data_IF_311880222779
#
_entry.id   IF_311880222779
#
_cell.length_a   1.000
_cell.length_b   1.000
_cell.length_c   1.000
_cell.angle_alpha   90.00
_cell.angle_beta   90.00
_cell.angle_gamma   90.00
#
_symmetry.space_group_name_H-M   'P 1'
#
loop_
_entity.id
_entity.type
_entity.pdbx_description
1 polymer ?
#
# COMPACT_ATOMS: atom_id res chain seq x y z
N UNK A 1 20.73 -19.53 -4.17
CA UNK A 1 21.19 -18.02 -4.23
C UNK A 1 20.75 -18.15 -4.01
N UNK A 2 20.77 -17.84 -3.89
CA UNK A 2 20.39 -17.08 -3.03
C UNK A 2 19.51 -16.50 -3.35
N UNK A 3 18.94 -16.54 -3.07
CA UNK A 3 18.09 -16.05 -3.33
C UNK A 3 18.36 -14.48 -3.42
N UNK A 4 18.12 -14.54 -4.52
CA UNK A 4 19.24 -13.09 -4.23
C UNK A 4 17.87 -12.36 -3.43
N UNK A 5 18.50 -12.24 -2.36
CA UNK A 5 18.10 -11.31 -1.47
C UNK A 5 17.49 -10.00 -2.12
N UNK A 6 17.47 -10.00 -2.74
CA UNK A 6 17.75 -7.95 -3.29
C UNK A 6 16.36 -8.40 -4.57
N UNK A 7 16.06 -9.69 -4.50
CA UNK A 7 14.82 -9.35 -5.60
C UNK A 7 13.09 -9.12 -4.92
N UNK A 8 13.39 -7.82 -4.80
CA UNK A 8 11.89 -7.07 -4.47
C UNK A 8 10.99 -6.49 -5.59
N UNK A 9 9.85 -6.78 -6.19
CA UNK A 9 9.20 -6.21 -6.52
C UNK A 9 8.44 -5.46 -6.06
N UNK A 10 8.39 -4.01 -6.65
CA UNK A 10 7.86 -2.50 -6.14
C UNK A 10 6.54 -2.61 -6.92
N UNK A 11 5.33 -2.66 -6.40
CA UNK A 11 4.08 -2.50 -7.12
C UNK A 11 3.28 -1.32 -6.96
N UNK A 12 3.10 -0.18 -7.55
CA UNK A 12 1.97 0.95 -7.58
C UNK A 12 0.89 0.78 -8.24
N UNK A 13 -0.18 1.35 -8.09
CA UNK A 13 -1.64 1.82 -8.41
C UNK A 13 -1.82 1.46 -9.87
N UNK A 14 -0.84 1.81 -10.16
CA UNK A 14 -0.96 1.70 -12.00
C UNK A 14 -0.47 0.41 -12.95
N UNK A 15 0.24 -0.28 -11.80
CA UNK A 15 0.32 -1.33 -12.14
C UNK A 15 -0.40 -2.80 -11.35
N UNK A 16 -1.20 -1.93 -10.58
CA UNK A 16 -1.69 -3.86 -10.03
C UNK A 16 -2.65 -4.25 -10.63
N UNK A 17 -3.63 -3.83 -11.22
CA UNK A 17 -4.33 -4.41 -12.47
C UNK A 17 -3.36 -5.87 -13.44
N UNK A 18 -2.32 -5.04 -13.97
CA UNK A 18 -1.61 -5.75 -14.77
C UNK A 18 -0.89 -6.91 -14.16
N UNK A 19 -0.64 -6.67 -12.91
CA UNK A 19 -0.14 -8.05 -12.15
C UNK A 19 -1.07 -8.82 -11.41
N UNK A 20 -2.51 -8.67 -11.56
CA UNK A 20 -3.62 -9.41 -11.29
C UNK A 20 -3.68 -10.61 -12.22
N UNK A 21 -2.82 -9.80 -14.02
CA UNK A 21 -3.33 -10.98 -14.63
C UNK A 21 -2.66 -12.07 -14.93
N UNK A 22 -1.33 -12.27 -13.87
CA UNK A 22 -0.29 -13.64 -14.13
C UNK A 22 0.88 -13.69 -14.55
N UNK A 23 1.81 -13.24 -13.87
CA UNK A 23 2.82 -12.93 -13.52
C UNK A 23 3.35 -14.75 -12.61
N UNK A 24 3.77 -15.31 -13.01
CA UNK A 24 3.98 -16.65 -11.94
C UNK A 24 5.14 -16.31 -11.42
N UNK A 25 6.38 -15.17 -11.90
CA UNK A 25 7.90 -15.41 -11.11
C UNK A 25 7.65 -14.69 -9.90
N UNK A 26 6.01 -13.54 -10.06
CA UNK A 26 5.70 -12.92 -8.68
C UNK A 26 5.85 -13.61 -7.52
N UNK A 27 5.52 -15.20 -7.50
CA UNK A 27 5.11 -15.78 -6.14
C UNK A 27 6.25 -15.88 -5.44
N UNK A 28 7.56 -15.94 -6.05
CA UNK A 28 8.95 -16.23 -5.55
C UNK A 28 9.57 -15.10 -5.71
N UNK A 29 8.91 -14.02 -5.50
CA UNK A 29 10.51 -12.51 -5.05
C UNK A 29 9.41 -11.90 -4.22
N UNK A 30 10.49 -11.23 -3.06
CA UNK A 30 9.63 -9.95 -2.08
C UNK A 30 8.71 -9.38 -2.96
N UNK A 31 7.42 -9.31 -2.36
CA UNK A 31 6.43 -8.26 -3.28
C UNK A 31 5.91 -6.79 -2.07
N UNK A 32 6.15 -6.24 -2.74
CA UNK A 32 5.82 -5.09 -1.83
C UNK A 32 4.56 -4.11 -2.64
N UNK A 33 3.20 -3.61 -2.25
CA UNK A 33 2.65 -2.75 -2.82
C UNK A 33 2.88 -1.26 -1.84
N UNK A 34 3.15 -0.08 -2.95
CA UNK A 34 3.44 1.58 -2.47
C UNK A 34 2.23 1.95 -3.00
N UNK A 35 0.94 2.40 -2.83
CA UNK A 35 -0.05 3.03 -3.63
C UNK A 35 -0.07 4.02 -2.00
N UNK A 36 -1.43 4.57 -3.11
CA UNK A 36 -1.93 5.67 -1.86
C UNK A 36 -2.59 5.72 -0.62
N UNK A 37 -2.60 6.71 0.19
CA UNK A 37 -3.30 5.87 1.27
C UNK A 37 -4.89 6.66 1.34
N UNK A 38 -5.78 5.70 0.85
CA UNK A 38 -6.37 6.16 0.78
C UNK A 38 -7.54 4.95 0.54
N UNK A 39 -8.97 5.03 0.56
CA UNK A 39 -9.78 3.73 0.52
C UNK A 39 -9.64 3.39 -0.72
N UNK A 40 -9.39 3.64 -1.95
CA UNK A 40 -9.01 2.70 -3.22
C UNK A 40 -7.53 2.18 -3.25
N UNK A 41 -6.61 2.77 -2.50
CA UNK A 41 -5.06 2.52 -2.45
C UNK A 41 -5.44 0.83 -1.43
N UNK A 42 -6.67 1.24 -0.73
CA UNK A 42 -6.34 0.14 0.49
C UNK A 42 -7.34 -1.34 -0.14
N UNK A 43 -8.25 -1.08 -1.10
CA UNK A 43 -8.56 -1.70 -1.98
C UNK A 43 -7.62 -2.51 -2.99
N UNK A 44 -7.04 -1.71 -3.52
CA UNK A 44 -6.36 -2.22 -4.16
C UNK A 44 -5.15 -3.15 -3.92
N UNK A 45 -4.33 -3.09 -2.49
CA UNK A 45 -3.74 -3.63 -1.73
C UNK A 45 -4.27 -5.38 -1.11
N UNK A 46 -5.92 -5.04 -1.21
CA UNK A 46 -6.41 -6.02 -0.94
C UNK A 46 -6.68 -6.80 -1.89
N UNK A 47 -6.51 -6.58 -3.47
CA UNK A 47 -6.55 -7.72 -4.92
C UNK A 47 -5.28 -8.06 -4.76
N UNK A 48 -4.22 -6.99 -4.57
CA UNK A 48 -3.12 -7.59 -4.79
C UNK A 48 -2.81 -8.75 -3.79
N UNK A 49 -2.99 -8.25 -2.42
CA UNK A 49 -2.85 -9.74 -1.47
C UNK A 49 -3.54 -11.09 -1.69
N UNK A 50 -4.59 -10.56 -2.05
CA UNK A 50 -5.68 -11.95 -2.47
C UNK A 50 -5.13 -13.12 -3.45
N UNK A 51 -4.23 -12.41 -4.63
CA UNK A 51 -4.03 -13.20 -5.23
C UNK A 51 -1.99 -13.27 -4.79
N UNK A 52 -1.75 -12.26 -4.12
CA UNK A 52 0.05 -12.93 -4.12
C UNK A 52 -0.14 -12.03 -2.36
N UNK A 53 -0.37 -13.77 -1.39
CA UNK A 53 -0.39 -13.58 0.17
C UNK A 53 0.86 -13.49 0.45
N UNK A 54 1.93 -13.17 0.11
CA UNK A 54 2.83 -13.10 0.67
C UNK A 54 3.43 -11.43 0.29
N UNK A 55 2.06 -10.19 -0.31
CA UNK A 55 2.72 -8.95 -0.78
C UNK A 55 2.68 -8.05 0.71
N UNK A 56 3.66 -7.27 0.81
CA UNK A 56 3.71 -6.45 1.85
C UNK A 56 3.44 -4.71 1.72
N UNK A 57 2.77 -4.11 2.53
CA UNK A 57 2.47 -3.17 2.14
C UNK A 57 3.70 -2.15 2.50
N UNK A 58 3.73 -0.77 2.13
CA UNK A 58 5.22 0.04 1.99
C UNK A 58 4.39 1.55 2.07
N UNK A 59 4.92 1.97 3.42
CA UNK A 59 4.34 3.26 3.75
C UNK A 59 2.99 3.71 3.38
N UNK A 60 1.79 2.51 3.89
CA UNK A 60 0.44 2.66 3.92
C UNK A 60 0.25 2.45 5.30
N UNK A 61 0.90 3.33 6.01
CA UNK A 61 0.53 3.19 7.71
C UNK A 61 0.36 4.79 8.52
N UNK A 62 -0.11 4.21 9.24
CA UNK A 62 -0.40 5.74 10.31
C UNK A 62 0.83 6.34 10.17
N UNK A 63 1.96 5.89 10.80
CA UNK A 63 3.16 6.84 10.95
C UNK A 63 3.48 7.57 9.86
N UNK A 64 3.01 7.19 8.68
CA UNK A 64 3.37 7.60 7.09
C UNK A 64 2.35 8.93 6.81
N UNK A 65 0.90 8.77 7.05
CA UNK A 65 0.01 9.37 7.28
C UNK A 65 0.14 10.95 7.89
N UNK A 66 0.28 10.68 8.86
CA UNK A 66 0.80 11.99 10.06
C UNK A 66 1.66 12.63 10.01
N UNK A 67 2.83 11.93 9.33
CA UNK A 67 3.85 12.43 8.59
C UNK A 67 3.75 13.35 7.78
N UNK A 68 2.59 13.62 7.43
CA UNK A 68 3.22 14.34 5.87
C UNK A 68 1.54 14.54 5.77
N UNK A 69 0.87 15.22 6.92
CA UNK A 69 -0.24 16.02 7.14
C UNK A 69 -0.14 17.29 6.58
N UNK A 70 0.96 17.89 6.25
CA UNK A 70 0.62 18.68 5.02
C UNK A 70 0.30 18.60 3.64
N UNK A 71 0.25 17.51 3.57
CA UNK A 71 0.00 16.97 1.73
C UNK A 71 -0.91 16.20 1.46
N UNK A 72 -2.06 16.12 3.02
CA UNK A 72 -3.34 15.43 2.67
C UNK A 72 -4.37 16.28 1.68
N UNK A 73 -4.76 15.38 0.87
CA UNK A 73 -5.87 16.27 0.09
C UNK A 73 -7.02 15.17 0.64
N UNK A 74 -8.18 14.67 -1.13
CA UNK A 74 -9.18 14.07 -0.74
C UNK A 74 -9.46 13.34 -2.11
N UNK A 75 -10.08 12.23 -1.85
CA UNK A 75 -10.45 11.72 -3.08
C UNK A 75 -11.96 11.80 -3.05
N UNK A 76 -12.71 12.04 -4.25
CA UNK A 76 -13.68 12.36 -4.31
C UNK A 76 -14.94 11.16 -4.15
N UNK A 77 -14.33 9.93 -4.13
CA UNK A 77 -15.68 8.97 -3.89
C UNK A 77 -14.61 8.10 -2.89
N UNK A 78 -15.47 7.24 -2.22
CA UNK A 78 -14.33 6.02 -1.35
C UNK A 78 -15.23 4.79 -2.34
N UNK A 79 -13.73 3.76 -1.92
CA UNK A 79 -13.92 2.81 -2.24
C UNK A 79 -14.72 1.99 -1.86
N UNK A 80 -15.21 0.29 -2.08
CA UNK A 80 -16.09 0.08 -1.64
C UNK A 80 -15.49 -0.78 -0.70
N UNK A 81 -16.29 -1.29 0.43
CA UNK A 81 -15.32 -1.53 1.95
C UNK A 81 -15.23 -3.19 2.44
N UNK A 82 -15.48 -3.84 2.78
CA UNK A 82 -15.41 -5.19 2.90
C UNK A 82 -14.33 -6.01 2.65
N UNK A 83 -12.67 -5.40 2.98
CA UNK A 83 -11.63 -6.03 2.52
C UNK A 83 -11.40 -6.64 3.48
N UNK A 84 -10.85 -7.90 3.24
CA UNK A 84 -10.48 -8.79 4.06
C UNK A 84 -9.26 -9.73 4.17
N UNK A 85 -8.11 -9.17 3.10
CA UNK A 85 -7.20 -9.28 3.12
C UNK A 85 -5.99 -8.33 3.87
N UNK A 86 -6.20 -7.37 4.54
CA UNK A 86 -5.36 -6.08 4.84
C UNK A 86 -5.00 -6.83 6.30
N UNK A 87 -3.94 -6.36 6.86
CA UNK A 87 -3.24 -7.05 8.25
C UNK A 87 -4.39 -5.69 9.24
N UNK A 88 -4.32 -6.22 10.36
CA UNK A 88 -5.21 -5.49 11.41
C UNK A 88 -5.19 -4.30 11.56
N UNK A 89 -3.43 -3.53 11.57
CA UNK A 89 -3.21 -2.27 11.36
C UNK A 89 -3.84 -1.44 10.17
N UNK A 90 -3.37 -2.17 8.72
CA UNK A 90 -4.10 -1.77 7.63
C UNK A 90 -5.50 -1.57 7.76
N UNK A 91 -6.26 -2.54 8.45
CA UNK A 91 -7.41 -2.53 8.52
C UNK A 91 -8.74 -1.69 9.36
N UNK A 92 -7.68 -1.21 10.31
CA UNK A 92 -7.94 0.12 11.14
C UNK A 92 -7.73 1.85 10.49
N UNK A 93 -6.68 1.71 9.84
CA UNK A 93 -6.40 3.00 8.52
C UNK A 93 -7.68 3.11 7.88
N UNK A 94 -7.94 2.25 7.10
CA UNK A 94 -8.81 2.04 5.98
C UNK A 94 -10.06 2.81 6.85
N UNK A 95 -10.58 1.94 7.75
CA UNK A 95 -11.74 2.47 8.63
C UNK A 95 -11.52 3.30 8.73
N UNK A 96 -10.30 3.80 9.71
CA UNK A 96 -10.75 5.65 10.09
C UNK A 96 -11.36 6.49 8.98
N UNK A 97 -10.00 6.09 6.87
CA UNK A 97 -10.66 6.67 6.18
C UNK A 97 -11.61 6.79 5.79
N UNK A 98 -12.44 5.79 5.85
CA UNK A 98 -13.72 5.53 5.77
C UNK A 98 -15.01 6.46 6.33
N UNK A 99 -14.10 6.57 7.83
CA UNK A 99 -15.19 7.14 8.41
C UNK A 99 -15.08 8.55 9.05
N UNK A 100 -14.05 9.12 8.06
CA UNK A 100 -13.39 10.55 8.49
C UNK A 100 -12.75 10.85 9.84
N UNK A 101 -12.08 9.95 10.13
CA UNK A 101 -11.42 10.23 11.77
C UNK A 101 -10.68 11.24 11.94
N UNK A 102 -9.75 11.65 10.51
CA UNK A 102 -8.96 12.48 10.53
C UNK A 102 -9.38 13.74 9.69
N UNK A 103 -9.84 13.03 8.63
CA UNK A 103 -10.70 14.22 7.78
C UNK A 103 -11.80 13.22 6.72
N UNK A 104 -12.67 14.04 6.05
CA UNK A 104 -13.85 13.17 5.37
C UNK A 104 -12.70 12.95 3.85
N UNK A 105 -12.93 11.75 3.53
CA UNK A 105 -12.45 11.33 2.47
C UNK A 105 -10.81 11.94 2.33
N UNK A 106 -10.16 11.30 3.29
CA UNK A 106 -8.31 11.99 3.31
C UNK A 106 -8.01 10.94 2.15
N UNK A 107 -6.88 11.67 1.51
CA UNK A 107 -6.45 11.11 0.69
C UNK A 107 -4.52 11.47 1.03
N UNK A 108 -3.63 10.64 0.67
CA UNK A 108 -2.44 10.91 0.88
C UNK A 108 -1.66 10.24 -0.45
N UNK A 109 -1.66 10.97 -1.36
CA UNK A 109 -1.13 10.35 -2.73
C UNK A 109 0.11 9.90 -2.26
N UNK A 110 0.74 8.91 -3.07
CA UNK A 110 2.21 8.35 -3.08
C UNK A 110 3.42 9.25 -3.37
N UNK A 111 2.54 10.51 -4.40
CA UNK A 111 4.04 10.63 -5.01
C UNK A 111 4.42 11.77 -4.02
N UNK A 112 3.28 12.00 -2.98
CA UNK A 112 4.12 13.32 -1.96
C UNK A 112 4.98 12.67 -1.13
N UNK A 113 5.33 11.70 -0.65
CA UNK A 113 5.52 11.05 0.27
C UNK A 113 7.43 11.20 -0.20
N UNK A 114 7.85 11.20 0.41
CA UNK A 114 9.71 12.05 -0.23
C UNK A 114 10.45 10.16 -0.45
N UNK A 115 11.38 10.90 -1.31
CA UNK A 115 11.78 8.98 -1.75
C UNK A 115 12.70 8.96 -0.62
N UNK A 116 13.62 9.87 0.05
CA UNK A 116 14.15 9.02 1.54
C UNK A 116 13.79 8.16 2.51
N UNK A 117 11.86 8.94 2.63
CA UNK A 117 11.10 7.84 3.16
C UNK A 117 11.16 6.40 2.63
N UNK A 118 10.90 6.35 1.43
CA UNK A 118 11.07 4.80 0.82
C UNK A 118 12.06 3.96 0.83
N UNK A 119 13.31 4.71 0.66
CA UNK A 119 14.33 4.16 1.01
C UNK A 119 14.63 3.87 2.15
N UNK A 120 14.03 4.28 2.97
CA UNK A 120 14.29 4.17 4.49
C UNK A 120 13.43 3.00 5.03
N UNK A 121 12.28 2.76 4.68
CA UNK A 121 11.09 1.30 4.36
C UNK A 121 11.64 0.00 3.93
N UNK A 122 12.45 0.22 2.13
CA UNK A 122 12.93 -0.75 1.80
C UNK A 122 14.10 -1.37 2.69
N UNK A 123 15.17 -0.22 2.86
CA UNK A 123 15.90 -0.48 4.49
C UNK A 123 15.57 -1.87 5.28
N UNK A 124 14.62 -1.65 5.39
CA UNK A 124 14.10 -1.69 7.12
C UNK A 124 13.45 -3.29 7.03
N UNK A 125 12.30 -2.81 5.45
CA UNK A 125 11.85 -4.62 5.15
C UNK A 125 12.94 -5.36 4.82
N UNK A 126 14.08 -4.75 4.33
CA UNK A 126 15.12 -6.21 4.00
C UNK A 126 16.14 -6.48 5.12
N UNK A 127 15.79 -5.80 6.00
CA UNK A 127 17.03 -5.82 6.95
C UNK A 127 16.61 -6.73 7.98
#
# INVERSE_FOLDING_TARGET
>A
MPPVPDAVAILGSGYAAALLRHLPWLDDVDLCYWGDIDTHGFAILDQVRGRFPHTTSLLMDRTTLLAHESHWGQEKTQARGGLTHLTPEEARLDQDLRTGTYRPHLRLEQERIAVTAVREALTRHQG
#
